data_IF_168540669911
#
_entry.id   IF_168540669911
#
_cell.length_a   1.000
_cell.length_b   1.000
_cell.length_c   1.000
_cell.angle_alpha   90.00
_cell.angle_beta   90.00
_cell.angle_gamma   90.00
#
_symmetry.space_group_name_H-M   'P 1'
#
loop_
_entity.id
_entity.type
_entity.pdbx_description
1 polymer ?
#
# COMPACT_ATOMS: atom_id res chain seq x y z
N UNK A 1 -1.33 -26.88 -0.13
CA UNK A 1 -0.83 -25.38 -0.22
C UNK A 1 -0.78 -25.27 -2.21
N UNK A 2 -0.58 -24.25 -2.85
CA UNK A 2 -0.13 -24.17 -3.62
C UNK A 2 1.58 -23.47 -3.80
N UNK A 3 2.10 -23.68 -4.41
CA UNK A 3 3.98 -23.44 -4.23
C UNK A 3 4.19 -22.51 -5.36
N UNK A 4 5.32 -21.87 -5.36
CA UNK A 4 6.04 -21.14 -6.75
C UNK A 4 6.95 -22.08 -7.48
N UNK A 5 6.60 -22.05 -9.09
CA UNK A 5 6.39 -20.73 -9.46
C UNK A 5 4.70 -20.91 -9.59
N UNK A 6 4.34 -19.33 -9.47
CA UNK A 6 2.82 -19.31 -9.54
C UNK A 6 2.71 -18.97 -10.89
N UNK A 7 1.19 -19.36 -11.70
CA UNK A 7 0.79 -19.14 -12.99
C UNK A 7 0.34 -17.66 -13.00
N UNK A 8 0.59 -17.03 -11.76
CA UNK A 8 -0.20 -15.67 -11.91
C UNK A 8 0.41 -15.02 -10.55
N UNK A 9 -0.11 -13.97 -10.14
CA UNK A 9 0.29 -13.14 -8.71
C UNK A 9 -0.99 -13.93 -7.99
N UNK A 10 -0.26 -14.07 -6.46
CA UNK A 10 -1.32 -15.11 -5.64
C UNK A 10 -2.00 -13.44 -5.16
N UNK A 11 -3.17 -13.67 -4.97
CA UNK A 11 -4.43 -12.81 -4.09
C UNK A 11 -3.77 -13.40 -2.14
N UNK A 12 -3.35 -12.31 -1.79
CA UNK A 12 -2.90 -13.03 -0.67
C UNK A 12 -2.35 -11.66 0.20
N UNK A 13 -2.32 -11.57 2.03
CA UNK A 13 -1.76 -10.68 3.12
C UNK A 13 -2.94 -9.80 2.58
N UNK A 14 -4.17 -9.52 3.27
CA UNK A 14 -4.85 -8.76 3.32
C UNK A 14 -5.11 -7.91 4.93
N UNK A 15 -4.41 -6.67 4.39
CA UNK A 15 -4.29 -6.10 5.60
C UNK A 15 -4.86 -4.84 5.69
N UNK A 16 -5.98 -4.64 4.90
CA UNK A 16 -7.72 -4.00 5.28
C UNK A 16 -8.54 -3.74 4.38
N UNK A 17 -9.92 -4.16 4.86
CA UNK A 17 -10.95 -4.19 4.16
C UNK A 17 -12.09 -3.20 4.97
N UNK A 18 -12.78 -2.89 3.10
CA UNK A 18 -13.88 -1.90 3.07
C UNK A 18 -15.08 -2.74 2.77
N UNK A 19 -16.25 -2.27 3.75
CA UNK A 19 -17.58 -2.83 3.15
C UNK A 19 -17.78 -2.06 2.19
N UNK A 20 -18.45 -2.56 1.23
CA UNK A 20 -19.00 -1.76 0.06
C UNK A 20 -20.53 -1.77 0.13
N UNK A 21 -21.23 -0.50 -0.20
CA UNK A 21 -22.82 -0.66 -0.19
C UNK A 21 -23.56 -1.59 -0.20
N UNK A 22 -23.26 -2.83 -1.31
CA UNK A 22 -23.71 -3.44 -2.05
C UNK A 22 -23.46 -4.68 -1.30
N UNK A 23 -22.89 -4.64 -0.65
CA UNK A 23 -22.58 -5.96 0.87
C UNK A 23 -21.59 -6.69 0.26
N UNK A 24 -20.36 -6.00 -0.80
CA UNK A 24 -19.22 -6.52 -1.24
C UNK A 24 -18.51 -5.75 -0.45
N UNK A 25 -17.12 -6.22 -0.76
CA UNK A 25 -15.63 -5.91 0.26
C UNK A 25 -14.69 -5.39 -0.92
N UNK A 26 -13.96 -4.05 -0.63
CA UNK A 26 -12.67 -4.09 -1.71
C UNK A 26 -11.55 -3.86 -0.13
N UNK A 27 -10.92 -5.05 -0.18
CA UNK A 27 -9.90 -5.04 0.34
C UNK A 27 -8.16 -4.83 -0.27
N UNK A 28 -7.20 -4.78 0.56
CA UNK A 28 -6.04 -4.00 0.10
C UNK A 28 -4.86 -5.36 0.53
N UNK A 29 -4.15 -6.17 -0.58
CA UNK A 29 -2.78 -6.60 0.03
C UNK A 29 -1.74 -5.84 0.42
N UNK A 30 -0.64 -6.32 1.57
CA UNK A 30 0.29 -5.93 1.71
C UNK A 30 1.35 -5.59 0.65
N UNK A 31 2.46 -6.06 1.21
CA UNK A 31 3.56 -5.62 0.04
C UNK A 31 3.90 -7.21 -1.00
N UNK A 32 3.08 -8.32 -0.37
CA UNK A 32 2.75 -9.15 -0.99
C UNK A 32 4.00 -10.55 -0.44
N UNK A 33 5.48 -10.22 -0.83
CA UNK A 33 6.04 -11.63 -0.20
C UNK A 33 7.04 -11.37 1.08
N UNK A 34 6.57 -10.11 2.16
CA UNK A 34 6.79 -9.97 3.35
C UNK A 34 8.31 -8.81 2.88
N UNK A 35 9.10 -8.82 2.46
CA UNK A 35 9.95 -7.96 2.29
C UNK A 35 10.10 -7.08 0.80
N UNK A 36 10.65 -5.85 1.25
CA UNK A 36 10.80 -4.69 -0.11
C UNK A 36 12.12 -5.83 -1.53
N UNK A 37 12.60 -6.74 -0.72
CA UNK A 37 13.77 -7.06 -1.50
C UNK A 37 12.98 -8.05 -2.78
N UNK A 38 12.21 -8.80 -2.10
CA UNK A 38 11.41 -10.10 -2.77
C UNK A 38 10.37 -9.62 -3.38
N UNK A 39 9.52 -8.39 -3.25
CA UNK A 39 8.37 -8.09 -3.59
C UNK A 39 8.52 -7.07 -4.90
N UNK A 40 9.42 -7.00 -5.67
CA UNK A 40 9.43 -6.31 -7.18
C UNK A 40 8.88 -6.26 -8.27
N UNK A 41 8.12 -7.88 -8.15
CA UNK A 41 7.13 -8.74 -9.47
C UNK A 41 5.66 -8.77 -8.30
N UNK A 42 5.47 -8.63 -7.48
CA UNK A 42 3.83 -8.29 -6.67
C UNK A 42 3.55 -6.44 -6.94
N UNK A 43 2.99 -6.35 -7.73
CA UNK A 43 1.65 -5.64 -8.27
C UNK A 43 0.46 -5.30 -6.94
N UNK A 44 0.83 -3.89 -6.66
CA UNK A 44 -0.05 -3.55 -5.50
C UNK A 44 -1.76 -3.13 -5.93
N UNK A 45 -2.69 -4.39 -5.29
CA UNK A 45 -3.36 -3.92 -5.90
C UNK A 45 -4.76 -4.41 -5.02
N UNK A 46 -5.68 -3.15 -4.63
CA UNK A 46 -7.03 -3.41 -4.20
C UNK A 46 -7.86 -4.78 -5.00
N UNK A 47 -8.22 -5.40 -4.09
CA UNK A 47 -9.44 -6.55 -4.62
C UNK A 47 -10.94 -6.25 -4.32
N UNK A 48 -11.69 -6.50 -5.33
CA UNK A 48 -12.79 -6.82 -5.30
C UNK A 48 -13.28 -7.96 -4.93
N UNK A 49 -14.16 -8.47 -3.37
CA UNK A 49 -14.71 -9.32 -3.63
C UNK A 49 -15.73 -9.36 -2.58
N UNK A 50 -16.54 -10.73 -3.36
CA UNK A 50 -18.38 -11.31 -2.74
C UNK A 50 -17.76 -12.39 -1.72
N UNK A 51 -18.25 -12.49 -0.32
CA UNK A 51 -18.25 -13.47 0.20
C UNK A 51 -19.53 -14.10 0.93
N UNK A 52 -19.85 -15.26 0.87
CA UNK A 52 -20.88 -15.81 1.40
C UNK A 52 -20.35 -16.34 3.04
N UNK A 53 -20.84 -15.70 3.84
CA UNK A 53 -20.20 -15.89 5.44
C UNK A 53 -20.77 -17.08 5.63
N UNK A 54 -20.51 -18.23 6.25
CA UNK A 54 -21.34 -18.85 7.41
C UNK A 54 -21.77 -18.24 8.41
N UNK A 55 -22.99 -18.17 8.73
CA UNK A 55 -23.47 -17.74 10.01
C UNK A 55 -24.17 -18.96 10.61
N UNK A 56 -25.13 -18.77 11.79
CA UNK A 56 -25.77 -19.48 12.20
C UNK A 56 -27.73 -19.85 11.31
N UNK A 57 -27.54 -18.60 10.13
CA UNK A 57 -28.52 -18.66 9.48
C UNK A 57 -28.62 -19.38 8.14
N UNK A 58 -27.19 -19.71 7.80
CA UNK A 58 -26.65 -20.24 6.61
C UNK A 58 -25.45 -19.61 6.02
N UNK A 59 -25.16 -19.83 4.95
CA UNK A 59 -24.20 -19.17 4.25
C UNK A 59 -23.28 -20.71 4.04
N UNK A 60 -22.18 -20.15 2.70
CA UNK A 60 -21.23 -21.51 1.92
C UNK A 60 -20.03 -21.48 2.71
N UNK A 61 -19.58 -20.36 3.11
CA UNK A 61 -18.33 -19.70 3.78
C UNK A 61 -17.42 -19.79 2.89
N UNK A 62 -17.54 -19.20 1.44
CA UNK A 62 -16.98 -18.90 0.14
C UNK A 62 -16.99 -17.13 -0.22
N UNK A 63 -15.61 -17.12 -0.75
CA UNK A 63 -15.22 -15.99 -1.15
C UNK A 63 -15.06 -15.97 -3.07
N UNK A 64 -15.33 -14.92 -3.32
CA UNK A 64 -15.12 -14.86 -4.81
C UNK A 64 -14.76 -13.89 -5.53
N UNK A 65 -13.03 -13.48 -6.05
CA UNK A 65 -12.57 -12.39 -6.48
C UNK A 65 -13.34 -12.08 -7.94
N UNK A 66 -13.63 -11.15 -7.72
CA UNK A 66 -14.48 -10.29 -8.44
C UNK A 66 -13.65 -9.20 -10.01
N UNK A 67 -12.80 -8.72 -9.17
CA UNK A 67 -12.02 -7.88 -9.93
C UNK A 67 -10.98 -6.95 -8.93
N UNK A 68 -10.21 -5.83 -9.81
CA UNK A 68 -9.02 -5.60 -8.89
C UNK A 68 -8.88 -3.95 -9.30
N UNK A 69 -8.49 -3.17 -8.42
CA UNK A 69 -8.13 -1.59 -8.74
C UNK A 69 -6.47 -2.30 -9.19
N UNK A 70 -6.21 -1.75 -9.77
CA UNK A 70 -4.14 -1.35 -9.76
C UNK A 70 -3.67 -0.36 -9.63
N UNK A 71 -2.68 0.08 -8.52
CA UNK A 71 -2.14 1.25 -7.97
C UNK A 71 -0.87 1.76 -9.15
N UNK A 72 -1.15 2.91 -9.26
CA UNK A 72 -0.06 2.93 -10.66
C UNK A 72 -0.18 4.76 -9.97
N UNK A 73 1.28 5.16 -10.95
CA UNK A 73 1.81 6.96 -10.56
C UNK A 73 2.00 7.30 -11.97
N UNK A 74 0.90 7.17 -13.33
CA UNK A 74 1.32 7.85 -14.69
C UNK A 74 1.68 9.06 -14.46
N UNK A 75 1.29 9.69 -13.53
CA UNK A 75 1.81 11.49 -13.18
C UNK A 75 3.18 11.53 -12.90
N UNK A 76 4.34 10.55 -12.38
CA UNK A 76 5.25 10.83 -12.11
C UNK A 76 5.65 11.75 -10.66
N UNK A 77 4.77 11.66 -9.52
CA UNK A 77 4.24 12.26 -8.25
C UNK A 77 5.23 11.54 -7.52
N UNK A 78 6.21 10.54 -7.07
CA UNK A 78 7.12 9.73 -6.56
C UNK A 78 8.03 10.25 -6.44
N UNK A 79 8.78 10.78 -5.78
CA UNK A 79 9.84 11.77 -6.05
C UNK A 79 11.11 10.95 -5.79
N UNK A 80 11.29 9.66 -5.77
CA UNK A 80 12.40 8.37 -5.54
C UNK A 80 12.05 7.74 -6.80
N UNK A 81 12.75 6.56 -7.10
CA UNK A 81 12.82 5.52 -7.78
C UNK A 81 11.76 4.36 -7.41
N UNK A 82 10.87 3.82 -7.88
CA UNK A 82 10.67 3.04 -8.24
C UNK A 82 10.44 1.96 -9.36
N UNK A 83 10.23 0.64 -8.87
CA UNK A 83 10.31 -0.92 -9.87
C UNK A 83 9.71 -0.32 -11.26
N UNK A 84 8.82 0.53 -11.78
CA UNK A 84 8.38 0.94 -12.95
C UNK A 84 8.67 2.03 -12.88
N UNK A 85 10.11 2.49 -13.21
CA UNK A 85 9.64 4.11 -12.68
C UNK A 85 9.63 4.48 -14.22
N UNK A 86 10.40 3.90 -15.77
CA UNK A 86 10.59 3.69 -16.97
C UNK A 86 9.27 3.38 -17.94
N UNK A 87 8.19 3.06 -17.11
CA UNK A 87 6.75 2.74 -17.86
C UNK A 87 5.83 3.75 -17.53
N UNK A 88 5.09 3.55 -18.66
CA UNK A 88 4.10 4.60 -18.42
C UNK A 88 3.34 4.77 -17.73
N UNK A 89 2.78 3.60 -17.58
CA UNK A 89 1.91 3.21 -16.46
C UNK A 89 2.33 3.18 -14.67
N UNK A 90 3.56 3.16 -14.76
CA UNK A 90 4.46 3.33 -13.18
C UNK A 90 3.53 2.58 -12.75
N UNK A 91 3.33 1.04 -12.36
CA UNK A 91 2.36 0.38 -11.56
C UNK A 91 3.29 0.06 -10.92
N UNK A 92 2.73 0.42 -9.15
CA UNK A 92 3.41 0.03 -7.66
C UNK A 92 3.45 -1.24 -7.58
N UNK A 93 4.88 -1.44 -6.66
CA UNK A 93 4.77 -2.87 -6.13
C UNK A 93 4.92 -2.97 -5.33
N UNK A 94 5.29 -3.76 -4.37
CA UNK A 94 5.37 -4.38 -3.05
C UNK A 94 6.55 -3.85 -2.95
N UNK A 95 7.69 -3.51 -3.54
CA UNK A 95 9.14 -3.64 -3.56
C UNK A 95 9.47 -1.66 -3.49
N UNK A 96 8.21 -0.88 -3.85
CA UNK A 96 7.55 0.57 -4.15
C UNK A 96 7.15 1.08 -2.21
N UNK A 97 6.06 0.23 -1.77
CA UNK A 97 5.33 0.55 -0.35
C UNK A 97 4.84 -0.69 0.01
N UNK A 98 4.58 -0.94 1.16
CA UNK A 98 3.70 -1.47 1.95
C UNK A 98 2.39 -1.24 2.63
N UNK A 99 1.15 -1.54 2.07
CA UNK A 99 0.36 -0.90 2.31
C UNK A 99 -0.59 -1.26 3.72
N UNK A 100 -0.95 -1.36 4.99
CA UNK A 100 -1.08 -1.74 5.87
C UNK A 100 -2.44 -1.13 6.63
N UNK A 101 -3.00 0.01 5.63
CA UNK A 101 -4.10 0.59 6.22
C UNK A 101 -5.53 1.32 5.26
N UNK A 102 -6.05 1.71 4.88
CA UNK A 102 -6.52 1.61 3.91
C UNK A 102 -8.19 2.82 4.43
N UNK A 103 -8.21 3.51 4.29
CA UNK A 103 -9.57 4.80 4.22
C UNK A 103 -10.57 5.03 2.74
N UNK A 104 -11.44 5.12 2.51
CA UNK A 104 -12.16 5.55 1.52
C UNK A 104 -13.42 7.27 1.65
N UNK A 105 -12.37 8.27 0.89
CA UNK A 105 -13.10 9.26 1.51
C UNK A 105 -14.95 9.40 0.63
N UNK A 106 -15.44 10.74 1.14
CA UNK A 106 -16.64 10.76 0.74
C UNK A 106 -17.20 11.10 -0.64
N UNK A 107 -15.63 11.83 -1.30
CA UNK A 107 -15.72 12.19 -2.88
C UNK A 107 -14.99 10.71 -3.71
N UNK A 108 -14.86 9.25 -3.08
CA UNK A 108 -14.25 8.34 -3.44
C UNK A 108 -13.12 7.99 -3.82
N UNK A 109 -11.97 8.96 -3.21
CA UNK A 109 -10.96 8.89 -3.43
C UNK A 109 -10.29 7.94 -2.14
N UNK A 110 -9.25 7.11 -2.21
CA UNK A 110 -8.63 6.04 -1.21
C UNK A 110 -7.50 6.43 -0.75
N UNK A 111 -6.93 6.44 0.26
CA UNK A 111 -6.26 6.71 1.35
C UNK A 111 -5.81 5.60 1.80
N UNK A 112 -4.20 5.93 1.61
CA UNK A 112 -3.44 4.51 1.88
C UNK A 112 -2.31 4.70 3.19
N UNK A 113 -2.07 4.08 4.02
CA UNK A 113 -0.94 3.89 4.54
C UNK A 113 0.27 3.18 4.46
N UNK A 114 1.27 3.84 4.52
CA UNK A 114 2.75 3.04 3.80
C UNK A 114 3.36 2.76 5.13
N UNK A 115 4.12 1.56 5.43
CA UNK A 115 4.37 1.11 6.45
C UNK A 115 6.49 1.72 5.63
N UNK A 116 6.61 1.35 4.76
CA UNK A 116 8.34 1.78 4.45
C UNK A 116 8.43 3.12 4.50
N UNK A 117 7.79 4.12 4.07
CA UNK A 117 8.36 5.59 4.14
C UNK A 117 8.81 5.52 5.92
N UNK A 118 7.45 5.80 6.90
CA UNK A 118 5.93 5.79 6.25
C UNK A 118 4.89 7.01 5.78
N UNK A 119 4.55 6.18 4.78
CA UNK A 119 4.01 7.32 4.19
C UNK A 119 2.68 7.39 3.83
N UNK A 120 1.30 8.45 4.03
CA UNK A 120 0.16 8.54 3.21
C UNK A 120 -0.12 8.92 2.02
N UNK A 121 -0.72 7.47 1.40
CA UNK A 121 -0.83 7.79 -0.39
C UNK A 121 -2.17 8.12 -0.40
N UNK A 122 -2.38 8.86 -1.38
CA UNK A 122 -4.08 9.83 -2.23
C UNK A 122 -3.88 9.01 -3.13
N UNK A 123 -5.02 8.40 -3.64
CA UNK A 123 -5.63 7.79 -5.14
C UNK A 123 -6.37 8.12 -5.09
N UNK A 124 -6.80 8.24 -6.54
CA UNK A 124 -8.32 8.42 -6.93
C UNK A 124 -9.31 6.71 -6.97
N UNK A 125 -10.32 6.77 -7.25
CA UNK A 125 -11.30 5.66 -7.05
C UNK A 125 -10.96 4.56 -8.01
N UNK A 126 -9.77 4.97 -9.50
CA UNK A 126 -9.42 3.94 -10.16
C UNK A 126 -7.78 3.53 -9.92
N UNK A 127 -7.37 4.03 -8.83
CA UNK A 127 -6.06 3.54 -8.25
C UNK A 127 -4.76 4.33 -8.83
N UNK A 128 -5.32 5.63 -9.37
CA UNK A 128 -4.41 6.61 -9.70
C UNK A 128 -3.72 7.36 -8.53
N UNK A 129 -2.56 7.61 -8.55
CA UNK A 129 -1.95 8.67 -7.56
C UNK A 129 -1.78 9.99 -7.56
N UNK A 130 -2.60 10.70 -6.93
CA UNK A 130 -2.94 11.96 -6.72
C UNK A 130 -2.27 13.52 -6.35
N UNK A 131 -1.48 12.81 -4.91
CA UNK A 131 -0.25 13.71 -4.87
C UNK A 131 1.07 13.22 -4.50
N UNK A 132 1.91 13.93 -4.24
CA UNK A 132 3.48 13.04 -3.73
C UNK A 132 2.78 12.27 -2.47
N UNK A 133 3.65 11.57 -2.36
CA UNK A 133 3.07 10.91 -1.22
C UNK A 133 3.50 11.56 -0.33
N UNK A 134 2.79 11.52 1.42
CA UNK A 134 3.01 12.54 2.38
C UNK A 134 3.75 11.96 3.24
N UNK A 135 4.76 12.28 3.88
CA UNK A 135 5.69 11.76 4.83
C UNK A 135 5.44 12.26 6.13
N UNK A 136 5.36 11.27 7.69
CA UNK A 136 5.00 11.71 8.63
C UNK A 136 5.86 12.72 9.32
N UNK A 137 5.48 14.22 9.52
CA UNK A 137 6.40 15.02 9.75
C UNK A 137 6.95 14.74 11.20
N UNK A 138 8.20 15.24 11.70
CA UNK A 138 9.02 14.88 12.80
C UNK A 138 8.29 16.15 14.19
N UNK A 139 7.77 15.22 15.26
CA UNK A 139 7.24 15.97 16.19
C UNK A 139 7.61 17.08 16.67
N UNK A 140 8.80 17.28 16.77
CA UNK A 140 9.85 17.80 18.10
C UNK A 140 10.84 19.06 16.93
N UNK A 141 11.36 18.46 15.54
CA UNK A 141 11.89 18.82 14.64
C UNK A 141 11.18 19.95 13.02
N UNK A 142 11.22 21.11 13.17
CA UNK A 142 9.98 21.41 12.41
C UNK A 142 10.49 21.46 11.16
N UNK A 143 10.18 21.27 9.66
CA UNK A 143 11.16 20.92 8.93
C UNK A 143 11.46 19.47 8.70
N UNK A 144 11.50 18.71 9.25
CA UNK A 144 11.73 17.20 8.98
C UNK A 144 11.27 16.20 9.32
N UNK A 145 11.66 15.00 8.65
CA UNK A 145 10.11 14.26 8.60
C UNK A 145 10.97 12.54 9.21
N UNK A 146 9.77 11.86 9.92
CA UNK A 146 10.01 10.95 10.36
C UNK A 146 10.36 9.45 9.05
N UNK A 147 11.46 8.88 9.49
CA UNK A 147 11.44 7.84 8.07
C UNK A 147 11.49 6.86 8.67
N UNK A 148 11.18 5.83 8.68
CA UNK A 148 11.72 3.95 8.83
C UNK A 148 13.22 3.43 8.20
N UNK A 149 13.73 2.13 8.36
CA UNK A 149 15.12 2.33 8.10
C UNK A 149 14.92 1.68 6.09
N UNK A 150 13.30 1.38 6.23
CA UNK A 150 12.95 1.01 4.53
C UNK A 150 12.78 2.14 3.45
N UNK A 151 13.31 2.93 4.30
CA UNK A 151 12.28 4.43 3.92
C UNK A 151 13.01 4.62 2.15
N UNK A 152 12.38 4.58 0.78
CA UNK A 152 13.33 4.28 -0.27
C UNK A 152 14.34 5.86 -0.24
N UNK A 153 14.13 6.99 0.13
CA UNK A 153 15.19 8.26 0.37
C UNK A 153 16.35 7.97 1.13
N UNK A 154 16.57 7.10 2.32
CA UNK A 154 17.57 6.82 2.72
C UNK A 154 18.20 5.21 1.65
N UNK A 155 17.75 4.60 1.07
CA UNK A 155 18.22 3.51 0.34
C UNK A 155 19.27 4.37 -0.57
N UNK A 156 20.30 3.56 -0.46
CA UNK A 156 22.05 4.30 -1.68
C UNK A 156 22.55 5.02 -0.43
N UNK A 157 22.25 5.97 0.63
CA UNK A 157 23.18 6.46 1.54
C UNK A 157 23.35 5.81 2.39
N UNK A 158 24.88 5.31 2.06
CA UNK A 158 25.57 4.43 2.79
C UNK A 158 26.64 5.75 3.73
N UNK A 159 25.77 6.11 4.93
CA UNK A 159 26.67 6.96 5.83
C UNK A 159 26.79 8.57 5.10
N UNK A 160 26.79 9.78 6.24
CA UNK A 160 26.67 10.80 5.90
C UNK A 160 26.59 11.79 4.43
N UNK A 161 25.63 11.48 3.66
CA UNK A 161 25.35 11.82 2.44
C UNK A 161 24.00 12.68 2.57
N UNK A 162 24.26 13.75 1.87
CA UNK A 162 23.33 15.63 1.90
C UNK A 162 21.83 14.20 1.77
N UNK A 163 20.85 14.68 2.75
CA UNK A 163 19.15 14.13 2.66
C UNK A 163 19.33 12.61 3.43
N UNK A 164 20.14 12.59 3.91
CA UNK A 164 19.73 10.94 4.50
C UNK A 164 19.29 11.40 6.06
N UNK A 165 18.19 11.10 6.58
CA UNK A 165 17.11 11.15 7.65
C UNK A 165 17.64 9.99 8.48
N UNK A 166 18.35 10.14 10.06
CA UNK A 166 18.21 8.96 10.74
C UNK A 166 16.86 8.28 11.23
N UNK A 167 16.51 6.67 10.91
CA UNK A 167 15.21 6.56 11.23
C UNK A 167 14.97 6.70 12.89
N UNK A 168 14.15 6.87 13.15
CA UNK A 168 13.34 6.53 14.19
C UNK A 168 11.72 5.86 14.32
N UNK A 169 11.50 5.79 13.30
CA UNK A 169 10.29 4.87 13.44
C UNK A 169 11.15 3.38 12.89
N UNK A 170 10.53 2.20 13.43
CA UNK A 170 10.83 1.11 13.81
C UNK A 170 10.69 0.65 12.42
N UNK A 171 11.82 -0.86 12.20
CA UNK A 171 10.96 -1.04 10.86
C UNK A 171 9.60 -2.35 10.89
N UNK A 172 8.86 -2.00 10.16
CA UNK A 172 7.39 -2.83 10.50
C UNK A 172 6.77 -1.87 11.27
N UNK A 173 6.85 -0.65 11.31
CA UNK A 173 6.14 0.65 12.53
C UNK A 173 5.75 1.42 11.86
N UNK A 174 5.05 1.71 10.61
CA UNK A 174 4.61 3.06 9.95
C UNK A 174 2.91 2.82 10.23
N UNK A 175 2.51 3.64 9.11
CA UNK A 175 0.88 3.74 9.04
C UNK A 175 0.40 2.14 8.95
N UNK A 176 -0.21 1.60 10.65
CA UNK A 176 -0.91 0.22 10.43
C UNK A 176 -1.93 0.57 10.46
N UNK A 177 -2.72 1.53 11.18
CA UNK A 177 -4.34 2.25 11.22
C UNK A 177 -4.51 3.07 10.69
N UNK A 178 -5.80 3.49 10.00
CA UNK A 178 -6.03 4.63 9.95
C UNK A 178 -7.48 4.76 9.91
N UNK A 179 -8.28 5.59 9.92
CA UNK A 179 -9.38 6.14 10.64
C UNK A 179 -9.63 7.87 10.13
N UNK A 180 -11.45 7.88 9.28
CA UNK A 180 -11.92 9.13 9.05
C UNK A 180 -12.51 9.89 9.64
N UNK A 181 -11.88 10.98 10.44
CA UNK A 181 -13.65 11.66 11.02
C UNK A 181 -14.47 11.94 10.43
N UNK A 182 -15.64 11.87 11.45
CA UNK A 182 -16.80 12.30 10.48
C UNK A 182 -17.29 13.62 9.98
#
# INVERSE_FOLDING_TARGET
GIFPPFSGQPVQGFSAALKQPDGTYLVMSDNGFGSQDNSSDYLLRLHHLSSDFRTKAGGTATVKHLSYIQLRDPNKLIPFEIVHQNTQERLLTGADFDPESMQRAPNGDIWIGDEFGPYLLHFSADGILKSPPIALAHPLEAGTELRSPQNQLNKGTIGYIDGYIEPLVQQSGGFEGMAISP
#
